data_IF_940611774698
#
_entry.id   IF_940611774698
#
_cell.length_a   1.000
_cell.length_b   1.000
_cell.length_c   1.000
_cell.angle_alpha   90.00
_cell.angle_beta   90.00
_cell.angle_gamma   90.00
#
_symmetry.space_group_name_H-M   'P 1'
#
loop_
_entity.id
_entity.type
_entity.pdbx_description
1 polymer ?
#
# COMPACT_ATOMS: atom_id res chain seq x y z
N UNK A 1 14.82 -0.37 -24.32
CA UNK A 1 13.59 -0.46 -25.47
C UNK A 1 12.53 -0.03 -24.30
N UNK A 2 12.15 0.71 -25.07
CA UNK A 2 10.97 1.90 -24.55
C UNK A 2 9.32 1.40 -25.73
N UNK A 3 8.65 0.60 -25.37
CA UNK A 3 7.80 -0.30 -26.36
C UNK A 3 6.01 0.99 -26.24
N UNK A 4 5.47 1.92 -26.90
CA UNK A 4 4.67 2.30 -25.75
C UNK A 4 3.67 1.09 -26.54
N UNK A 5 2.64 0.93 -25.42
CA UNK A 5 1.51 0.03 -25.20
C UNK A 5 0.10 1.03 -25.77
N UNK A 6 -1.25 0.45 -26.54
CA UNK A 6 -2.00 0.92 -26.55
C UNK A 6 -2.60 1.79 -25.77
N UNK A 7 -2.59 2.76 -25.57
CA UNK A 7 -3.19 3.72 -24.43
C UNK A 7 -4.22 4.40 -25.05
N UNK A 8 -5.63 4.65 -24.22
CA UNK A 8 -6.63 5.76 -24.61
C UNK A 8 -5.70 7.40 -24.33
N UNK A 9 -6.42 8.37 -25.02
CA UNK A 9 -6.05 9.56 -25.41
C UNK A 9 -5.08 10.44 -24.01
N UNK A 10 -5.32 9.91 -22.85
CA UNK A 10 -4.84 10.18 -21.96
C UNK A 10 -4.01 9.50 -20.76
N UNK A 11 -3.78 8.15 -21.76
CA UNK A 11 -2.70 7.32 -20.62
C UNK A 11 -1.52 6.86 -21.77
N UNK A 12 -0.50 7.31 -20.95
CA UNK A 12 1.22 6.38 -21.29
C UNK A 12 1.36 5.66 -21.02
N UNK A 13 1.53 4.36 -21.75
CA UNK A 13 1.94 3.03 -21.55
C UNK A 13 2.83 2.89 -22.17
N UNK A 14 4.51 2.12 -21.47
CA UNK A 14 5.59 2.52 -21.73
C UNK A 14 5.93 0.68 -21.22
N UNK A 15 7.11 0.10 -21.98
CA UNK A 15 7.73 -0.92 -21.52
C UNK A 15 9.20 -0.79 -21.40
N UNK A 16 9.60 -1.12 -19.86
CA UNK A 16 11.42 -0.44 -20.12
C UNK A 16 12.30 -1.43 -20.45
N UNK A 17 12.51 -1.88 -21.08
CA UNK A 17 13.74 -3.08 -20.72
C UNK A 17 15.41 -2.97 -20.29
N UNK A 18 16.16 -3.33 -20.73
CA UNK A 18 17.34 -3.33 -19.49
C UNK A 18 18.26 -2.32 -19.18
N UNK A 19 17.73 -1.64 -20.51
CA UNK A 19 18.91 -0.37 -20.60
C UNK A 19 17.67 1.01 -20.79
N UNK A 20 17.84 1.94 -20.35
CA UNK A 20 17.41 3.53 -20.92
C UNK A 20 18.30 3.83 -21.58
N UNK A 21 18.03 4.71 -23.06
CA UNK A 21 19.07 5.19 -23.69
C UNK A 21 18.46 6.36 -23.85
N UNK A 22 19.08 7.72 -24.42
CA UNK A 22 18.77 9.49 -24.05
C UNK A 22 17.57 9.04 -25.19
N UNK A 23 17.70 8.68 -26.09
CA UNK A 23 16.49 9.07 -27.37
C UNK A 23 15.18 8.16 -27.08
N UNK A 24 15.05 7.17 -26.05
CA UNK A 24 14.11 6.71 -25.35
C UNK A 24 13.40 7.40 -24.37
N UNK A 25 14.00 8.23 -23.78
CA UNK A 25 13.88 9.43 -22.25
C UNK A 25 13.72 10.26 -23.22
N UNK A 26 13.96 10.99 -24.32
CA UNK A 26 13.55 12.27 -25.12
C UNK A 26 12.03 11.64 -25.15
N UNK A 27 11.84 10.44 -26.04
CA UNK A 27 10.42 9.93 -26.50
C UNK A 27 9.35 9.89 -25.36
N UNK A 28 10.05 9.44 -24.19
CA UNK A 28 8.81 9.15 -23.00
C UNK A 28 8.60 10.79 -22.83
N UNK A 29 9.60 12.61 -22.46
CA UNK A 29 9.33 13.30 -22.43
C UNK A 29 7.76 13.84 -23.48
N UNK A 30 8.30 13.67 -24.69
CA UNK A 30 7.60 14.42 -25.93
C UNK A 30 6.23 13.69 -25.54
N UNK A 31 6.25 12.47 -25.92
CA UNK A 31 4.60 11.64 -25.09
C UNK A 31 4.00 12.12 -24.01
N UNK A 32 4.63 12.59 -22.52
CA UNK A 32 4.33 13.11 -21.53
C UNK A 32 3.95 14.81 -22.14
N UNK A 33 5.04 15.54 -22.93
CA UNK A 33 4.18 17.15 -22.95
C UNK A 33 3.09 16.54 -24.21
N UNK A 34 2.99 16.11 -24.72
CA UNK A 34 1.61 16.13 -25.96
C UNK A 34 0.13 15.96 -25.22
N UNK A 35 0.67 14.97 -24.03
CA UNK A 35 -0.65 14.33 -23.49
C UNK A 35 -0.74 15.62 -22.37
N UNK A 36 0.07 16.57 -21.37
CA UNK A 36 -0.37 17.48 -20.78
C UNK A 36 -0.55 18.77 -21.72
N UNK A 37 -0.53 18.91 -22.89
CA UNK A 37 -0.95 20.10 -23.94
C UNK A 37 -2.45 19.59 -23.84
N UNK A 38 -3.00 18.65 -23.93
CA UNK A 38 -4.55 18.73 -23.33
C UNK A 38 -5.51 19.15 -22.16
N UNK A 39 -4.82 19.62 -21.27
CA UNK A 39 -5.54 20.50 -19.99
C UNK A 39 -5.96 18.89 -19.52
N UNK A 40 -6.19 17.75 -19.68
CA UNK A 40 -6.38 16.92 -19.29
C UNK A 40 -5.63 15.90 -17.70
N UNK A 41 -6.19 15.39 -16.88
CA UNK A 41 -4.94 14.23 -16.02
C UNK A 41 -4.38 13.36 -16.90
N UNK A 42 -2.92 13.24 -16.91
CA UNK A 42 -2.49 12.49 -17.36
C UNK A 42 -1.81 11.24 -17.04
N UNK A 43 -2.38 9.67 -16.72
CA UNK A 43 -2.03 8.67 -16.51
C UNK A 43 -0.90 8.22 -17.21
N UNK A 44 -0.37 7.22 -16.08
CA UNK A 44 0.85 6.86 -16.51
C UNK A 44 1.02 5.34 -15.84
N UNK A 45 1.76 4.31 -17.34
CA UNK A 45 1.83 2.79 -17.06
C UNK A 45 3.27 2.86 -17.04
N UNK A 46 3.90 2.24 -16.39
CA UNK A 46 5.29 2.03 -16.75
C UNK A 46 5.77 0.14 -16.28
N UNK A 47 6.17 -0.22 -16.93
CA UNK A 47 6.43 -1.77 -16.53
C UNK A 47 8.43 -1.60 -16.92
N UNK A 48 9.13 -2.21 -15.94
CA UNK A 48 10.18 -2.59 -16.17
C UNK A 48 10.75 -4.09 -15.33
N UNK A 49 11.03 -4.73 -16.27
CA UNK A 49 11.13 -6.36 -15.86
C UNK A 49 12.79 -6.23 -15.78
N UNK A 50 13.13 -5.67 -15.68
CA UNK A 50 14.90 -6.28 -15.99
C UNK A 50 15.91 -4.78 -15.93
N UNK A 51 16.23 -3.45 -15.58
CA UNK A 51 16.65 -2.82 -15.58
C UNK A 51 17.67 -2.77 -14.95
N UNK A 52 18.78 -2.90 -15.06
CA UNK A 52 20.41 -2.99 -14.84
C UNK A 52 21.01 -1.60 -14.01
N UNK A 53 20.32 -0.95 -14.97
CA UNK A 53 21.54 0.78 -14.86
C UNK A 53 20.57 1.84 -15.62
N UNK A 54 20.54 2.83 -14.92
CA UNK A 54 19.96 4.11 -15.79
C UNK A 54 21.47 4.64 -15.85
N UNK A 55 21.51 4.94 -17.18
CA UNK A 55 22.65 5.70 -17.95
C UNK A 55 22.92 7.10 -16.81
N UNK A 56 24.40 7.27 -16.34
CA UNK A 56 24.81 8.33 -15.68
C UNK A 56 24.30 9.44 -16.23
N UNK A 57 24.23 10.22 -17.44
CA UNK A 57 24.63 10.86 -18.50
C UNK A 57 22.69 11.27 -18.19
N UNK A 58 21.92 9.82 -18.33
CA UNK A 58 20.56 10.76 -18.67
C UNK A 58 20.01 11.03 -17.16
N UNK A 59 20.63 10.84 -15.87
CA UNK A 59 20.10 11.17 -14.75
C UNK A 59 20.33 13.11 -14.64
N UNK A 60 21.69 13.26 -15.36
CA UNK A 60 21.73 14.76 -15.15
C UNK A 60 21.16 15.39 -16.55
N UNK A 61 20.65 14.70 -17.26
CA UNK A 61 20.26 15.68 -18.44
C UNK A 61 18.49 16.03 -18.02
N UNK A 62 18.04 15.47 -16.53
CA UNK A 62 16.49 15.76 -16.60
C UNK A 62 16.35 16.72 -15.28
N UNK A 63 16.92 17.19 -14.92
CA UNK A 63 17.04 17.95 -13.71
C UNK A 63 15.60 18.95 -14.02
N UNK A 64 15.99 19.70 -15.28
CA UNK A 64 14.68 21.01 -16.09
C UNK A 64 13.86 20.15 -16.40
N UNK A 65 13.55 19.17 -16.75
CA UNK A 65 12.21 18.40 -17.24
C UNK A 65 11.42 18.06 -15.73
N UNK A 66 12.66 17.63 -14.46
CA UNK A 66 11.97 17.37 -13.54
C UNK A 66 11.44 18.10 -13.01
N UNK A 67 11.91 19.92 -13.06
CA UNK A 67 11.25 20.87 -12.57
C UNK A 67 10.16 21.58 -13.21
N UNK A 68 10.34 21.17 -14.60
CA UNK A 68 9.24 21.63 -15.30
C UNK A 68 7.98 20.28 -14.79
N UNK A 69 8.30 19.07 -14.59
CA UNK A 69 7.24 18.40 -14.31
C UNK A 69 6.82 18.35 -12.92
N UNK A 70 7.46 18.90 -11.89
CA UNK A 70 7.14 19.43 -10.69
C UNK A 70 6.00 20.70 -10.65
N UNK A 71 6.50 21.69 -11.27
CA UNK A 71 5.37 22.40 -11.59
C UNK A 71 4.12 22.01 -12.29
N UNK A 72 3.79 21.06 -12.58
CA UNK A 72 2.61 19.99 -13.36
C UNK A 72 2.13 19.07 -12.29
N UNK A 73 2.13 18.87 -11.40
CA UNK A 73 1.97 17.95 -9.86
C UNK A 73 0.53 17.43 -10.38
N UNK A 74 -0.68 18.38 -10.23
CA UNK A 74 -1.79 18.87 -10.62
C UNK A 74 -2.20 17.78 -11.68
N UNK A 75 -1.54 17.98 -12.65
CA UNK A 75 -2.02 17.46 -14.00
C UNK A 75 -1.25 15.99 -13.78
N UNK A 76 -0.85 15.46 -13.36
CA UNK A 76 -0.67 13.82 -13.08
C UNK A 76 -1.33 13.20 -12.04
N UNK A 77 -2.02 12.14 -12.85
CA UNK A 77 -3.06 11.39 -12.09
C UNK A 77 -2.75 10.23 -11.40
N UNK A 78 -2.93 8.73 -12.03
CA UNK A 78 -2.32 7.63 -11.61
C UNK A 78 -1.02 7.49 -12.63
N UNK A 79 -0.21 7.00 -11.51
CA UNK A 79 1.31 6.54 -11.89
C UNK A 79 1.18 5.10 -12.05
N UNK A 80 1.33 4.23 -12.06
CA UNK A 80 1.62 2.93 -12.09
C UNK A 80 3.17 2.56 -12.31
N UNK A 81 3.83 1.60 -11.59
CA UNK A 81 4.87 1.19 -12.06
C UNK A 81 5.01 -0.46 -11.83
N UNK A 82 5.28 -1.23 -12.52
CA UNK A 82 5.22 -2.56 -12.29
C UNK A 82 6.94 -3.21 -12.49
N UNK A 83 7.12 -3.56 -11.24
CA UNK A 83 9.26 -3.98 -11.19
C UNK A 83 9.03 -5.00 -10.25
N UNK A 84 9.31 -6.40 -10.46
CA UNK A 84 9.91 -7.16 -9.60
C UNK A 84 11.59 -6.65 -8.93
N UNK A 85 12.07 -5.62 -9.31
CA UNK A 85 13.51 -4.99 -8.73
C UNK A 85 13.34 -4.53 -6.84
N UNK A 86 13.45 -5.17 -6.15
CA UNK A 86 13.68 -4.78 -4.84
C UNK A 86 13.77 -3.38 -4.64
N UNK A 87 15.14 -2.88 -5.70
CA UNK A 87 15.88 -1.38 -4.74
C UNK A 87 14.81 -0.27 -5.27
N UNK A 88 14.14 -0.80 -6.69
CA UNK A 88 12.86 0.49 -7.17
C UNK A 88 11.88 0.38 -6.46
N UNK A 89 11.55 -0.49 -5.65
CA UNK A 89 10.43 -1.01 -4.65
C UNK A 89 10.53 -0.14 -2.92
N UNK A 90 12.38 0.42 -2.58
CA UNK A 90 12.34 1.20 -2.01
C UNK A 90 12.82 2.30 -1.97
N UNK A 91 13.10 2.61 -3.72
CA UNK A 91 12.89 4.07 -3.58
C UNK A 91 11.66 4.92 -3.89
N UNK A 92 10.67 4.12 -4.86
CA UNK A 92 9.46 4.69 -4.56
C UNK A 92 8.66 5.13 -3.41
N UNK A 93 8.98 4.31 -2.24
CA UNK A 93 8.76 4.48 -0.97
C UNK A 93 9.04 5.61 -0.31
N UNK A 94 9.87 6.03 -0.79
CA UNK A 94 10.24 7.99 -0.14
C UNK A 94 9.56 8.84 -1.44
N UNK A 95 9.33 8.51 -2.48
CA UNK A 95 9.18 9.54 -3.20
C UNK A 95 7.11 9.62 -3.15
N UNK A 96 6.51 9.47 -2.95
CA UNK A 96 5.02 9.17 -2.95
C UNK A 96 4.55 10.03 -1.57
N UNK A 97 5.59 10.00 -0.87
CA UNK A 97 5.45 11.02 0.18
C UNK A 97 5.74 12.65 0.09
N UNK A 98 6.20 12.76 -0.81
CA UNK A 98 6.94 14.11 -1.37
C UNK A 98 6.20 14.69 -2.43
N UNK A 99 5.42 13.85 -3.20
CA UNK A 99 4.65 14.36 -4.55
C UNK A 99 3.56 14.66 -3.92
N UNK A 100 2.63 15.91 -3.42
CA UNK A 100 1.42 16.48 -3.23
C UNK A 100 0.66 16.08 -4.83
N UNK A 101 -0.74 15.76 -4.93
CA UNK A 101 -1.56 15.33 -6.13
C UNK A 101 -1.28 14.13 -6.93
N UNK A 102 -0.05 13.14 -6.57
CA UNK A 102 0.34 12.31 -7.78
C UNK A 102 -0.34 11.07 -6.55
N UNK A 103 -1.04 10.42 -7.32
CA UNK A 103 -1.68 8.75 -7.00
C UNK A 103 -0.48 8.13 -7.82
N UNK A 104 0.56 7.28 -6.79
CA UNK A 104 1.54 7.06 -7.37
C UNK A 104 1.39 5.48 -6.74
N UNK A 105 1.72 4.58 -7.29
CA UNK A 105 1.93 3.00 -6.97
C UNK A 105 2.87 2.08 -8.17
N UNK A 106 3.23 0.94 -7.32
CA UNK A 106 4.32 0.50 -7.56
C UNK A 106 3.96 -1.35 -6.94
N UNK A 107 4.02 -2.06 -8.69
CA UNK A 107 2.93 -3.82 -8.25
C UNK A 107 4.18 -4.31 -8.89
N UNK A 108 4.26 -5.67 -8.29
CA UNK A 108 5.19 -6.74 -8.95
C UNK A 108 4.60 -6.82 -10.09
N UNK A 109 5.56 -7.66 -10.92
CA UNK A 109 5.08 -7.96 -12.03
C UNK A 109 3.89 -8.96 -12.63
N UNK A 110 3.52 -9.76 -11.21
CA UNK A 110 2.49 -10.29 -11.14
C UNK A 110 1.39 -9.30 -10.92
N UNK A 111 1.17 -8.86 -10.83
CA UNK A 111 0.08 -7.85 -10.62
C UNK A 111 0.07 -6.54 -11.94
N UNK A 112 0.80 -6.99 -12.96
CA UNK A 112 0.92 -6.01 -14.28
C UNK A 112 -0.50 -5.84 -14.67
N UNK A 113 -1.63 -6.67 -14.86
CA UNK A 113 -2.79 -6.24 -15.67
C UNK A 113 -3.90 -5.28 -14.68
N UNK A 114 -4.02 -5.39 -13.22
CA UNK A 114 -4.08 -4.81 -12.30
C UNK A 114 -3.62 -3.67 -12.53
N UNK A 115 -2.28 -3.29 -12.10
CA UNK A 115 -1.42 -1.48 -12.61
C UNK A 115 -2.40 -1.06 -13.79
N UNK A 116 -2.24 -1.83 -14.85
CA UNK A 116 -3.10 -1.49 -15.93
C UNK A 116 -4.23 -1.21 -15.93
N UNK A 117 -5.05 -1.66 -15.25
CA UNK A 117 -6.95 -1.65 -14.64
C UNK A 117 -6.80 -0.11 -14.36
N UNK A 118 -6.20 -0.20 -13.21
CA UNK A 118 -6.37 0.62 -12.64
C UNK A 118 -5.82 2.35 -13.05
N UNK A 119 -4.35 2.13 -14.05
CA UNK A 119 -4.24 3.73 -14.44
C UNK A 119 -5.43 4.12 -15.18
N UNK A 120 -6.03 3.18 -15.87
CA UNK A 120 -7.16 3.11 -16.92
C UNK A 120 -8.58 3.38 -16.67
N UNK A 121 -8.63 4.02 -15.12
CA UNK A 121 -10.38 4.00 -14.32
C UNK A 121 -10.98 2.74 -13.97
N UNK A 122 -10.41 1.78 -14.91
CA UNK A 122 -11.16 0.16 -14.88
C UNK A 122 -11.60 -0.19 -13.27
N UNK A 123 -10.60 0.05 -12.35
CA UNK A 123 -10.80 0.05 -11.15
C UNK A 123 -10.59 1.47 -9.87
N UNK A 124 -10.96 1.67 -9.03
CA UNK A 124 -11.10 2.88 -8.41
C UNK A 124 -10.12 2.56 -7.49
N UNK A 125 -9.76 1.57 -6.61
CA UNK A 125 -8.11 1.24 -6.06
C UNK A 125 -7.32 0.38 -6.41
N UNK A 126 -5.93 0.92 -5.84
CA UNK A 126 -5.16 0.71 -6.68
C UNK A 126 -4.91 -0.70 -6.45
N UNK A 127 -4.72 -1.25 -4.54
CA UNK A 127 -4.90 -2.59 -4.49
C UNK A 127 -6.26 -3.43 -4.08
N UNK A 128 -6.15 -4.44 -4.38
CA UNK A 128 -7.41 -5.18 -3.55
C UNK A 128 -7.14 -4.86 -2.63
N UNK A 129 -9.04 -4.90 -2.02
CA UNK A 129 -9.27 -5.16 -0.47
C UNK A 129 -8.35 -5.56 0.00
N UNK A 130 -7.22 -5.31 0.79
CA UNK A 130 -6.10 -6.52 1.30
C UNK A 130 -7.32 -6.41 2.90
N UNK A 131 -7.99 -5.97 3.61
CA UNK A 131 -8.86 -6.26 4.86
C UNK A 131 -10.08 -6.88 4.74
N UNK A 132 -10.46 -8.46 5.28
CA UNK A 132 -11.38 -9.41 5.17
C UNK A 132 -12.20 -9.64 6.44
N UNK A 133 -13.51 -9.23 6.67
CA UNK A 133 -13.76 -10.05 7.89
C UNK A 133 -13.77 -11.32 7.70
N UNK A 134 -13.54 -12.49 8.41
CA UNK A 134 -13.95 -13.67 8.46
C UNK A 134 -14.84 -14.04 9.54
N UNK A 135 -15.43 -15.28 9.56
CA UNK A 135 -16.45 -15.55 10.45
C UNK A 135 -15.82 -15.99 11.97
N UNK A 136 -16.10 -15.07 13.25
CA UNK A 136 -15.59 -14.81 14.49
C UNK A 136 -16.89 -15.53 14.93
N UNK A 137 -16.79 -16.53 16.46
CA UNK A 137 -17.71 -16.20 17.20
C UNK A 137 -17.93 -14.89 17.58
N UNK A 138 -19.44 -15.04 18.60
CA UNK A 138 -20.08 -14.13 18.83
C UNK A 138 -19.22 -12.59 19.38
N UNK A 139 -18.30 -12.63 20.30
CA UNK A 139 -17.77 -12.20 20.80
C UNK A 139 -16.02 -11.87 20.34
N UNK A 140 -15.68 -12.29 19.46
CA UNK A 140 -14.37 -11.92 18.28
C UNK A 140 -14.20 -11.50 17.04
N UNK A 141 -13.72 -10.23 16.79
CA UNK A 141 -13.75 -9.42 15.72
C UNK A 141 -12.20 -10.39 14.73
N UNK A 142 -13.17 -11.50 13.91
CA UNK A 142 -11.95 -11.84 12.93
C UNK A 142 -11.69 -11.05 12.26
N UNK A 143 -10.29 -10.68 11.50
CA UNK A 143 -10.31 -10.57 10.27
C UNK A 143 -9.01 -11.47 9.67
N UNK A 144 -8.88 -11.37 8.10
CA UNK A 144 -8.03 -11.67 7.45
C UNK A 144 -6.95 -10.98 6.76
N UNK A 145 -5.89 -10.08 6.76
CA UNK A 145 -5.41 -9.20 5.66
C UNK A 145 -4.54 -9.86 4.71
N UNK A 146 -4.75 -9.33 3.66
CA UNK A 146 -4.06 -10.69 2.44
C UNK A 146 -3.48 -9.30 1.34
N UNK A 147 -2.44 -9.18 1.29
CA UNK A 147 -2.30 -7.79 0.90
C UNK A 147 -1.62 -6.94 1.50
N UNK A 148 -1.48 -5.44 0.81
CA UNK A 148 -1.21 -3.76 1.23
C UNK A 148 -2.80 -3.10 1.84
N UNK A 149 -2.69 -2.93 3.18
CA UNK A 149 -3.45 -2.42 3.78
C UNK A 149 -3.42 -0.94 3.59
N UNK A 150 -4.18 -0.52 2.89
CA UNK A 150 -4.81 1.25 2.93
C UNK A 150 -5.02 2.03 3.86
N UNK A 151 -4.75 3.26 3.79
CA UNK A 151 -5.49 4.12 4.92
C UNK A 151 -6.83 4.11 4.75
N UNK A 152 -7.48 4.16 4.32
CA UNK A 152 -8.92 3.97 3.85
C UNK A 152 -9.62 2.89 4.14
N UNK A 153 -9.32 1.36 4.18
CA UNK A 153 -9.47 0.11 4.59
C UNK A 153 -9.36 0.40 5.93
N UNK A 154 -8.28 0.91 6.42
CA UNK A 154 -7.64 0.70 7.89
C UNK A 154 -8.59 2.02 9.04
N UNK A 155 -8.94 2.63 7.98
CA UNK A 155 -10.21 3.58 8.28
C UNK A 155 -11.48 3.26 8.67
N UNK A 156 -11.94 2.33 7.86
CA UNK A 156 -13.13 1.84 7.89
C UNK A 156 -13.28 0.86 8.40
N UNK A 157 -12.26 0.17 9.46
CA UNK A 157 -12.06 -1.36 10.51
C UNK A 157 -12.39 -0.17 11.30
N UNK A 158 -11.40 0.49 11.97
CA UNK A 158 -11.58 1.31 12.60
C UNK A 158 -12.89 1.69 13.46
N UNK A 159 -13.59 2.14 12.22
CA UNK A 159 -14.95 2.92 12.14
C UNK A 159 -16.09 1.85 12.86
N UNK A 160 -15.71 0.51 12.34
CA UNK A 160 -16.49 -1.11 12.64
C UNK A 160 -16.06 -1.53 14.26
N UNK A 161 -14.68 -1.30 14.40
CA UNK A 161 -14.39 -1.46 16.00
C UNK A 161 -14.96 -0.93 17.17
N UNK A 162 -15.00 0.71 16.95
CA UNK A 162 -15.59 1.74 17.22
C UNK A 162 -17.33 1.34 17.32
N UNK A 163 -17.77 1.11 16.71
CA UNK A 163 -19.20 0.58 16.73
C UNK A 163 -19.55 -0.77 17.40
N UNK A 164 -19.12 -2.11 17.44
CA UNK A 164 -18.54 -2.71 18.27
C UNK A 164 -18.31 -2.33 19.55
N UNK A 165 -17.29 -1.60 19.31
CA UNK A 165 -16.90 -1.16 20.96
C UNK A 165 -17.74 -0.64 21.81
N UNK A 166 -18.97 0.00 21.26
CA UNK A 166 -19.52 0.70 22.35
C UNK A 166 -20.78 -0.40 23.42
N UNK A 167 -20.47 -1.76 22.70
CA UNK A 167 -20.73 -2.63 24.35
C UNK A 167 -19.27 -1.98 25.57
N UNK A 168 -20.52 -2.89 26.89
CA UNK A 168 -19.45 -2.63 27.94
C UNK A 168 -18.67 -4.05 27.85
N UNK A 169 -18.48 -4.71 27.08
CA UNK A 169 -17.88 -6.41 26.77
C UNK A 169 -16.53 -5.58 26.01
N UNK A 170 -15.37 -6.16 26.87
CA UNK A 170 -13.91 -6.11 26.06
C UNK A 170 -13.86 -6.93 24.65
N UNK A 171 -13.29 -5.86 23.63
CA UNK A 171 -12.99 -6.28 22.14
C UNK A 171 -11.92 -7.62 22.33
N UNK A 172 -12.27 -8.34 22.21
CA UNK A 172 -11.48 -9.58 21.26
C UNK A 172 -11.16 -9.64 19.60
N UNK A 173 -9.70 -9.38 19.45
CA UNK A 173 -9.67 -9.01 17.89
C UNK A 173 -8.76 -10.49 17.80
N UNK A 174 -9.18 -10.92 15.79
CA UNK A 174 -8.30 -12.21 15.63
C UNK A 174 -7.89 -11.08 14.43
N UNK A 175 -6.54 -11.68 14.00
CA UNK A 175 -5.83 -10.97 12.47
C UNK A 175 -5.07 -12.19 12.49
N UNK A 176 -5.89 -12.91 10.83
CA UNK A 176 -4.78 -13.96 9.81
C UNK A 176 -4.04 -13.29 9.21
N UNK A 177 -2.80 -13.28 8.68
CA UNK A 177 -1.92 -12.37 7.82
C UNK A 177 -1.92 -13.47 6.72
N UNK A 178 -1.65 -13.54 5.15
CA UNK A 178 -1.38 -14.67 5.02
C UNK A 178 -0.75 -13.47 3.71
N UNK A 179 -0.48 -12.79 2.70
CA UNK A 179 0.85 -12.31 1.77
C UNK A 179 0.26 -10.92 2.34
N UNK A 180 0.91 -10.42 3.27
CA UNK A 180 0.98 -9.21 3.62
C UNK A 180 2.17 -8.41 3.47
N UNK A 181 2.22 -7.80 2.54
CA UNK A 181 2.57 -6.58 1.02
C UNK A 181 3.16 -5.42 2.22
N UNK A 182 2.23 -5.15 3.30
CA UNK A 182 2.94 -3.82 4.07
C UNK A 182 1.92 -2.91 4.02
N UNK A 183 2.34 -1.33 4.30
CA UNK A 183 1.12 -0.20 4.58
C UNK A 183 1.09 0.79 3.96
N UNK A 184 0.38 1.48 3.58
CA UNK A 184 0.57 2.90 2.68
C UNK A 184 1.08 3.92 3.80
N UNK A 185 2.53 4.26 3.46
CA UNK A 185 2.58 5.52 4.24
C UNK A 185 1.89 6.48 4.68
N UNK A 186 0.94 6.98 4.40
CA UNK A 186 -0.63 7.96 4.48
C UNK A 186 -0.84 7.33 5.91
N UNK A 187 -0.77 5.83 6.92
CA UNK A 187 -1.32 5.48 7.95
C UNK A 187 -0.59 6.32 9.19
N UNK A 188 0.67 6.61 8.52
CA UNK A 188 1.49 7.12 9.70
C UNK A 188 1.85 8.81 9.41
N UNK A 189 1.23 9.47 8.46
CA UNK A 189 1.33 10.76 8.07
C UNK A 189 0.61 11.90 8.93
N UNK A 190 -0.39 11.44 9.85
CA UNK A 190 -1.19 11.74 10.87
C UNK A 190 -0.69 11.38 12.83
N UNK A 191 0.30 11.91 13.14
CA UNK A 191 -0.07 11.29 14.64
C UNK A 191 -0.90 11.91 15.37
N UNK A 192 -1.71 12.26 15.40
CA UNK A 192 -2.60 12.86 16.04
C UNK A 192 -4.08 11.56 15.33
N UNK A 193 -4.27 11.53 14.23
CA UNK A 193 -5.51 10.40 13.96
C UNK A 193 -4.99 8.95 14.46
N UNK A 194 -3.46 8.98 14.24
CA UNK A 194 -2.99 7.47 15.09
C UNK A 194 -3.55 7.37 16.55
N UNK A 195 -3.32 8.63 17.68
CA UNK A 195 -3.30 8.49 18.70
C UNK A 195 -4.91 7.98 18.91
N UNK A 196 -5.90 8.90 18.57
CA UNK A 196 -7.10 8.64 18.51
C UNK A 196 -7.32 7.34 17.73
N UNK A 197 -6.63 6.31 16.77
CA UNK A 197 -7.27 4.99 16.33
C UNK A 197 -6.78 4.68 17.83
N UNK A 198 -5.75 4.78 18.42
CA UNK A 198 -5.14 3.93 19.26
C UNK A 198 -5.84 4.16 21.01
N UNK A 199 -7.41 5.12 20.97
CA UNK A 199 -7.75 5.05 21.79
C UNK A 199 -8.55 3.86 22.61
N UNK A 200 -9.45 3.14 20.79
CA UNK A 200 -9.67 1.28 20.75
C UNK A 200 -9.24 0.54 21.33
N UNK A 201 -7.48 0.72 21.01
CA UNK A 201 -6.51 -0.41 21.60
C UNK A 201 -6.94 -0.72 22.94
N UNK A 202 -7.37 0.56 23.79
CA UNK A 202 -7.32 0.39 25.59
C UNK A 202 -8.77 -0.39 25.58
N UNK A 203 -9.81 -0.38 24.63
CA UNK A 203 -10.85 -1.70 24.64
C UNK A 203 -10.57 -2.81 24.25
N UNK A 204 -9.40 -3.41 23.91
CA UNK A 204 -9.02 -4.37 23.39
C UNK A 204 -8.74 -5.42 24.37
N UNK A 205 -9.42 -6.36 25.05
CA UNK A 205 -8.19 -7.37 25.97
C UNK A 205 -7.75 -8.26 25.16
N UNK A 206 -7.93 -8.66 24.14
CA UNK A 206 -7.05 -9.78 23.41
C UNK A 206 -6.76 -9.15 22.07
N UNK A 207 -5.97 -9.26 21.71
CA UNK A 207 -5.44 -9.40 20.29
C UNK A 207 -4.51 -10.68 20.00
N UNK A 208 -4.74 -11.84 19.00
CA UNK A 208 -4.17 -12.43 18.22
C UNK A 208 -3.94 -11.98 16.92
N UNK A 209 -2.35 -12.28 16.74
CA UNK A 209 -2.05 -12.27 15.08
C UNK A 209 -1.48 -12.88 14.74
N UNK A 210 -2.08 -14.10 13.52
CA UNK A 210 -1.95 -15.63 13.36
C UNK A 210 -0.92 -15.14 12.04
N UNK A 211 0.42 -15.74 11.74
CA UNK A 211 0.96 -15.49 10.54
C UNK A 211 1.64 -14.21 10.58
N UNK A 212 1.94 -13.66 9.72
CA UNK A 212 2.54 -12.38 9.25
C UNK A 212 4.35 -12.58 9.77
N UNK A 213 5.12 -11.39 9.29
CA UNK A 213 6.50 -11.70 9.37
C UNK A 213 7.22 -11.44 10.82
N UNK A 214 8.31 -11.98 11.37
CA UNK A 214 8.83 -12.43 12.63
C UNK A 214 9.08 -10.71 12.83
N UNK A 215 9.14 -9.82 12.79
CA UNK A 215 9.73 -8.59 12.77
C UNK A 215 8.43 -7.73 13.34
N UNK A 216 6.82 -8.29 13.34
CA UNK A 216 5.86 -7.87 13.69
C UNK A 216 5.78 -8.23 15.31
N UNK A 217 6.40 -9.82 15.89
CA UNK A 217 6.44 -9.97 17.05
C UNK A 217 7.07 -9.16 17.96
N UNK A 218 8.05 -8.47 17.01
CA UNK A 218 9.91 -7.72 17.58
C UNK A 218 8.76 -5.86 18.35
N UNK A 219 7.49 -5.46 17.26
CA UNK A 219 6.98 -4.30 17.41
C UNK A 219 5.82 -4.83 18.33
N UNK A 220 5.38 -5.54 18.76
CA UNK A 220 4.73 -6.19 19.27
C UNK A 220 4.87 -5.62 20.92
N UNK A 221 6.05 -6.31 21.21
CA UNK A 221 7.45 -5.97 22.71
C UNK A 221 7.08 -5.14 22.61
N UNK A 222 7.44 -4.13 21.82
CA UNK A 222 7.83 -2.49 22.14
C UNK A 222 7.09 -1.57 22.61
N UNK A 223 5.45 -2.11 22.36
CA UNK A 223 4.16 -1.42 22.60
C UNK A 223 3.18 -2.37 23.77
N UNK A 224 3.93 -3.45 24.21
CA UNK A 224 3.41 -3.97 25.77
C UNK A 224 3.52 -3.15 26.94
N UNK A 225 4.58 -2.55 27.16
CA UNK A 225 4.32 -1.80 28.54
C UNK A 225 3.40 -0.65 27.92
N UNK A 226 2.91 -0.37 27.01
CA UNK A 226 1.73 1.15 27.21
C UNK A 226 0.49 0.67 26.57
N UNK A 227 0.33 -0.35 26.55
CA UNK A 227 -1.10 -1.07 26.40
C UNK A 227 -1.49 -2.50 27.29
N UNK A 228 -2.83 -1.75 27.56
CA UNK A 228 -3.47 -2.67 28.76
C UNK A 228 -3.90 -4.21 27.98
N UNK A 229 -3.31 -4.18 26.51
CA UNK A 229 -4.23 -5.62 25.90
C UNK A 229 -3.37 -6.51 26.18
N UNK A 230 -3.57 -7.86 26.50
CA UNK A 230 -2.60 -9.04 26.00
C UNK A 230 -2.72 -9.46 23.87
N UNK A 231 -1.46 -9.35 23.80
CA UNK A 231 -1.10 -9.37 22.20
C UNK A 231 -0.46 -10.78 22.28
N UNK A 232 -0.89 -11.77 21.63
CA UNK A 232 -0.15 -13.27 20.96
C UNK A 232 -0.43 -13.03 19.55
N UNK A 233 1.04 -13.34 19.55
CA UNK A 233 1.40 -14.32 17.72
C UNK A 233 1.30 -16.02 18.52
N UNK A 234 0.64 -15.84 16.97
CA UNK A 234 0.59 -17.72 16.48
C UNK A 234 1.16 -18.10 15.21
N UNK A 235 1.96 -19.25 15.17
CA UNK A 235 1.92 -19.03 13.61
C UNK A 235 0.93 -19.35 12.58
N UNK A 236 0.75 -19.49 11.39
CA UNK A 236 0.09 -19.85 10.13
C UNK A 236 -1.15 -20.89 10.29
N UNK A 237 -0.53 -22.31 11.21
CA UNK A 237 -1.21 -22.92 11.11
C UNK A 237 -1.77 -23.08 12.68
N UNK A 238 -1.82 -21.71 13.25
CA UNK A 238 -1.91 -22.28 14.88
C UNK A 238 -3.77 -21.19 15.11
N UNK A 239 -4.47 -21.48 14.05
CA UNK A 239 -5.66 -20.54 14.13
C UNK A 239 -6.87 -21.35 15.30
N UNK A 240 -6.25 -22.20 15.36
CA UNK A 240 -7.40 -23.08 16.33
C UNK A 240 -6.66 -22.73 18.11
N UNK A 241 -5.40 -22.48 17.96
CA UNK A 241 -5.11 -22.27 19.33
C UNK A 241 -4.99 -21.07 19.74
N UNK A 242 -4.85 -20.29 18.63
CA UNK A 242 -5.33 -18.51 18.71
C UNK A 242 -6.87 -18.42 18.94
N UNK A 243 -7.56 -18.97 18.40
CA UNK A 243 -9.23 -18.55 18.95
C UNK A 243 -9.25 -19.34 20.37
N UNK A 244 -8.78 -20.53 20.78
CA UNK A 244 -9.03 -20.64 21.69
C UNK A 244 -8.19 -19.90 23.12
N UNK A 245 -7.05 -19.28 22.65
CA UNK A 245 -6.68 -18.58 23.54
C UNK A 245 -7.47 -17.03 24.04
N UNK A 246 -8.50 -16.67 22.46
CA UNK A 246 -9.14 -15.23 22.71
C UNK A 246 -10.60 -15.46 23.39
N UNK A 247 -11.17 -16.93 23.51
CA UNK A 247 -12.41 -17.37 24.12
C UNK A 247 -11.99 -17.86 25.54
N UNK A 248 -11.06 -17.79 26.13
CA UNK A 248 -10.39 -17.46 27.58
C UNK A 248 -10.64 -16.32 28.20
N UNK A 249 -11.78 -16.52 29.25
CA UNK A 249 -12.30 -15.19 29.91
C UNK A 249 -10.97 -14.96 30.60
N UNK A 250 -10.15 -13.52 30.21
CA UNK A 250 -9.49 -13.19 31.49
C UNK A 250 -9.47 -13.24 32.80
N UNK A 251 -9.38 -14.26 33.60
CA UNK A 251 -9.46 -13.74 34.85
C UNK A 251 -9.13 -12.24 35.89
N UNK A 252 -10.52 -11.86 36.37
CA UNK A 252 -10.96 -10.58 36.85
C UNK A 252 -9.36 -10.20 37.75
#
# INVERSE_FOLDING_TARGET
MLTQLNGEKDIIALSVGERIEKDEMELAFRLLDEAFARESKVHIFVEVLDLQSIAPDALFYDLRHVLHYLARLKQFGRIAIVTDQSWVRIASRIESALLPYVSYEVYPVAQRDRALAWVKGECDTPHPQAVHRISGDDDIQAFEVDGRITADELDGLYAHLFEVAQSDSPLKILVRMKRYDGFEPAILADPKTIERKFSLLHRVSRYAIIGGPDWLATLVKLFDPLLKMELRHFPLDGEDAARAWLSEDGDR
#
